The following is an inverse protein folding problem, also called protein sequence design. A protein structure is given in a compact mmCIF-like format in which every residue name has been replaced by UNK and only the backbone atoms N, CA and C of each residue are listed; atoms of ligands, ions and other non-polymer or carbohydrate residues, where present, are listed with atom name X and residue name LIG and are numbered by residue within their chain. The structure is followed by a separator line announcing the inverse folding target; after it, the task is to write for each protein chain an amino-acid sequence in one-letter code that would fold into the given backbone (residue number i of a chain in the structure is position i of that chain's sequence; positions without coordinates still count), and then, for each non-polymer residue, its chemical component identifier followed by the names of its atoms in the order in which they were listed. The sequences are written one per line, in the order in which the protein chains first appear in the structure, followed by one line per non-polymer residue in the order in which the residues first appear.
data_IF_570781442337
#
_entry.id   IF_570781442337
#
_cell.length_a   1.000
_cell.length_b   1.000
_cell.length_c   1.000
_cell.angle_alpha   90.00
_cell.angle_beta   90.00
_cell.angle_gamma   90.00
#
_symmetry.space_group_name_H-M   'P 1'
#
loop_
_entity.id
_entity.type
_entity.pdbx_description
1 polymer ?
#
# COMPACT_ATOMS: atom_id res chain seq x y z
N UNK A 1 -49.26 -17.30 -32.36
CA UNK A 1 -50.48 -17.00 -31.37
C UNK A 1 -49.86 -16.95 -29.77
N UNK A 2 -50.00 -16.30 -29.08
CA UNK A 2 -51.47 -15.99 -28.92
C UNK A 2 -51.13 -13.92 -28.13
N UNK A 3 -52.40 -13.51 -28.28
CA UNK A 3 -52.44 -12.19 -28.43
C UNK A 3 -52.64 -11.44 -27.16
N UNK A 4 -52.08 -10.76 -26.26
CA UNK A 4 -52.96 -9.93 -25.10
C UNK A 4 -52.85 -10.11 -24.06
N UNK A 5 -52.18 -8.53 -23.17
CA UNK A 5 -53.09 -7.89 -22.28
C UNK A 5 -52.04 -6.87 -21.56
N UNK A 6 -52.39 -5.78 -21.98
CA UNK A 6 -52.08 -4.40 -21.41
C UNK A 6 -52.86 -3.94 -20.14
N UNK A 7 -52.08 -4.78 -18.88
CA UNK A 7 -52.88 -3.80 -17.41
C UNK A 7 -52.17 -2.23 -17.29
N UNK A 8 -53.08 -1.41 -17.50
CA UNK A 8 -52.90 -0.09 -16.99
C UNK A 8 -52.75 -0.07 -15.15
N UNK A 9 -51.51 0.67 -14.70
CA UNK A 9 -52.29 1.12 -13.01
C UNK A 9 -50.92 0.31 -12.28
N UNK A 10 -49.51 0.76 -12.19
CA UNK A 10 -49.17 0.58 -11.08
C UNK A 10 -48.54 1.84 -10.68
N UNK A 11 -48.58 2.57 -9.66
CA UNK A 11 -47.97 3.90 -9.39
C UNK A 11 -46.41 3.75 -9.22
N UNK A 12 -45.23 3.76 -9.90
CA UNK A 12 -43.85 3.83 -9.41
C UNK A 12 -44.05 4.78 -8.55
N UNK A 13 -43.56 4.24 -7.26
CA UNK A 13 -43.15 4.88 -6.46
C UNK A 13 -40.83 5.51 -7.11
N UNK A 14 -41.21 6.99 -6.97
CA UNK A 14 -39.91 8.10 -7.51
C UNK A 14 -38.91 7.08 -6.78
N UNK A 15 -37.84 6.86 -7.41
CA UNK A 15 -36.88 6.42 -7.02
C UNK A 15 -36.13 7.62 -5.85
N UNK A 16 -35.39 6.83 -4.86
CA UNK A 16 -34.81 7.61 -4.36
C UNK A 16 -33.69 8.32 -4.10
N UNK A 17 -33.91 9.42 -5.11
CA UNK A 17 -33.04 10.88 -5.49
C UNK A 17 -31.31 10.07 -4.55
N UNK A 18 -30.25 9.69 -5.76
CA UNK A 18 -29.04 9.60 -5.73
C UNK A 18 -28.59 10.75 -4.65
N UNK A 19 -28.81 10.69 -3.06
CA UNK A 19 -28.18 11.47 -2.23
C UNK A 19 -26.57 11.96 -2.50
N UNK A 20 -26.79 13.17 -3.13
CA UNK A 20 -25.46 14.21 -3.67
C UNK A 20 -24.82 14.05 -2.30
N UNK A 21 -23.91 13.47 -1.57
CA UNK A 21 -23.34 13.95 -0.71
C UNK A 21 -22.85 15.23 -0.93
N UNK A 22 -23.07 16.12 0.23
CA UNK A 22 -22.51 17.65 0.12
C UNK A 22 -21.66 17.61 0.49
N UNK A 23 -20.47 18.15 -0.05
CA UNK A 23 -18.60 17.90 0.29
C UNK A 23 -19.06 19.07 1.13
N UNK A 24 -18.79 19.12 2.49
CA UNK A 24 -18.92 19.78 3.22
C UNK A 24 -17.85 20.75 3.41
N UNK A 25 -17.92 21.76 2.37
CA UNK A 25 -17.10 23.03 2.42
C UNK A 25 -16.90 23.29 3.83
N UNK A 26 -14.98 23.02 4.03
CA UNK A 26 -14.13 22.83 5.09
C UNK A 26 -14.30 24.28 5.26
N UNK A 27 -14.65 25.21 6.49
CA UNK A 27 -14.29 26.63 6.27
C UNK A 27 -12.77 27.04 6.88
N UNK A 28 -12.24 27.67 5.68
CA UNK A 28 -10.74 27.87 5.84
C UNK A 28 -11.11 29.18 6.53
N UNK A 29 -9.90 29.07 7.41
CA UNK A 29 -9.97 30.64 8.06
C UNK A 29 -8.74 31.04 6.77
N UNK A 30 -8.92 32.06 6.67
CA UNK A 30 -7.78 33.05 5.43
C UNK A 30 -6.52 33.73 5.93
N UNK A 31 -5.74 33.49 7.28
CA UNK A 31 -4.96 33.48 7.81
C UNK A 31 -4.38 32.41 7.21
N UNK A 32 -4.21 31.37 7.47
CA UNK A 32 -3.98 30.14 7.02
C UNK A 32 -3.87 29.94 5.58
N UNK A 33 -2.80 30.15 5.00
CA UNK A 33 -2.22 29.25 3.59
C UNK A 33 -1.63 28.24 3.88
N UNK A 34 -1.95 27.02 2.67
CA UNK A 34 -0.85 25.94 2.47
C UNK A 34 0.68 26.44 2.02
N UNK A 35 1.92 25.63 2.86
CA UNK A 35 2.58 25.93 2.38
C UNK A 35 3.66 24.65 2.34
N UNK A 36 3.61 23.60 0.76
CA UNK A 36 3.66 22.75 0.49
C UNK A 36 5.64 22.58 0.76
N UNK A 37 6.16 21.89 0.71
CA UNK A 37 7.84 21.93 0.79
C UNK A 37 8.12 20.91 -0.52
N UNK A 38 8.73 21.21 -1.21
CA UNK A 38 9.34 20.65 -2.83
C UNK A 38 10.60 20.13 -1.94
N UNK A 39 10.17 18.32 -2.22
CA UNK A 39 11.93 17.72 -1.76
C UNK A 39 12.08 17.04 -2.74
N UNK A 40 12.42 17.70 -4.02
CA UNK A 40 12.88 17.37 -5.28
C UNK A 40 14.58 17.51 -4.94
N UNK A 41 15.70 17.06 -5.88
CA UNK A 41 16.67 17.39 -5.77
C UNK A 41 17.24 18.98 -5.68
N UNK A 42 17.85 19.18 -5.04
CA UNK A 42 18.33 20.90 -5.05
C UNK A 42 17.23 21.95 -4.77
N UNK A 43 16.40 21.37 -4.01
CA UNK A 43 14.96 22.44 -3.72
C UNK A 43 15.01 22.47 -1.67
N UNK A 44 13.84 21.71 -1.11
CA UNK A 44 13.83 22.05 0.15
C UNK A 44 14.60 21.17 0.31
N UNK A 45 15.06 21.19 2.07
CA UNK A 45 15.64 20.22 3.35
C UNK A 45 14.90 18.98 3.05
N UNK A 46 15.73 17.92 2.77
CA UNK A 46 14.76 16.45 2.82
C UNK A 46 14.48 16.54 3.92
N UNK A 47 13.06 15.37 4.30
CA UNK A 47 12.75 15.05 5.41
C UNK A 47 13.75 14.23 6.15
N UNK A 48 13.66 13.61 7.35
CA UNK A 48 13.87 12.82 8.09
C UNK A 48 13.65 11.39 7.27
N UNK A 49 14.11 10.65 6.67
CA UNK A 49 14.26 8.98 6.47
C UNK A 49 14.52 7.53 6.94
N UNK A 50 13.82 6.85 6.74
CA UNK A 50 14.66 5.25 7.31
C UNK A 50 15.81 5.42 6.44
N UNK A 51 16.46 5.07 7.32
CA UNK A 51 18.19 4.69 7.17
C UNK A 51 18.84 3.96 7.30
N UNK A 52 18.12 2.40 7.82
CA UNK A 52 18.20 1.63 8.19
C UNK A 52 19.33 0.60 7.02
N UNK A 53 18.75 0.57 5.76
CA UNK A 53 19.43 -0.08 5.07
C UNK A 53 20.89 0.76 4.76
N UNK A 54 21.25 2.03 4.87
CA UNK A 54 22.49 2.64 5.02
C UNK A 54 23.22 3.29 5.82
N UNK A 55 22.75 2.58 7.04
CA UNK A 55 23.70 2.46 7.96
C UNK A 55 24.91 1.79 8.20
N UNK A 56 25.93 1.82 8.73
CA UNK A 56 27.13 1.22 8.74
C UNK A 56 26.82 0.21 9.87
N UNK A 57 26.45 -0.97 9.70
CA UNK A 57 25.67 -2.29 10.45
C UNK A 57 27.22 -2.37 11.60
N UNK A 58 26.89 -2.95 12.47
CA UNK A 58 27.75 -4.00 13.40
C UNK A 58 28.66 -4.57 12.53
N UNK A 59 30.33 -5.40 12.70
CA UNK A 59 30.37 -6.00 12.02
C UNK A 59 29.96 -7.75 12.10
N UNK A 60 29.64 -8.39 12.97
CA UNK A 60 28.72 -9.18 13.20
C UNK A 60 27.62 -9.60 12.32
N UNK A 61 26.65 -8.55 11.95
CA UNK A 61 26.05 -8.34 11.47
C UNK A 61 26.02 -8.56 9.85
N UNK A 62 26.99 -8.08 9.18
CA UNK A 62 27.53 -8.08 8.31
C UNK A 62 27.88 -9.46 7.83
N UNK A 63 28.66 -9.96 8.85
CA UNK A 63 29.27 -11.63 8.75
C UNK A 63 27.92 -12.62 8.85
N UNK A 64 27.15 -12.65 9.68
CA UNK A 64 26.15 -12.92 9.44
C UNK A 64 25.28 -12.87 8.12
N UNK A 65 25.35 -11.88 7.54
CA UNK A 65 23.94 -11.52 6.37
C UNK A 65 24.90 -12.14 5.19
N UNK A 66 26.24 -12.07 5.00
CA UNK A 66 27.03 -12.28 4.42
C UNK A 66 27.47 -14.07 4.06
N UNK A 67 26.83 -14.51 5.30
CA UNK A 67 27.15 -16.02 5.09
C UNK A 67 26.05 -16.42 4.58
N UNK A 68 24.95 -15.69 5.31
CA UNK A 68 23.44 -16.73 4.61
C UNK A 68 23.82 -16.23 3.33
N UNK A 69 23.92 -15.11 2.49
CA UNK A 69 24.00 -15.03 1.30
C UNK A 69 24.68 -15.96 0.49
N UNK A 70 25.78 -16.13 1.24
CA UNK A 70 26.86 -17.37 0.54
C UNK A 70 26.22 -19.05 0.56
N UNK A 71 25.17 -19.10 1.37
CA UNK A 71 24.88 -20.11 1.69
C UNK A 71 23.70 -20.29 0.41
N UNK A 72 22.97 -19.53 0.26
CA UNK A 72 21.92 -18.99 -1.01
C UNK A 72 22.72 -19.03 -2.35
N UNK A 73 23.93 -18.90 -2.78
CA UNK A 73 24.48 -18.15 -3.30
C UNK A 73 25.15 -19.47 -3.95
N UNK A 74 25.92 -20.46 -3.26
CA UNK A 74 26.72 -21.55 -3.71
C UNK A 74 25.82 -23.29 -3.65
N UNK A 75 26.37 -23.55 -4.16
CA UNK A 75 24.96 -24.74 -4.40
C UNK A 75 25.74 -25.75 -3.25
N UNK A 76 24.55 -26.00 -2.09
CA UNK A 76 24.78 -26.54 -0.85
C UNK A 76 24.40 -28.34 -1.36
N UNK A 77 25.21 -28.88 -0.70
CA UNK A 77 24.82 -30.59 -1.26
C UNK A 77 23.37 -30.90 -0.24
N UNK A 78 22.80 -31.68 -1.02
CA UNK A 78 21.33 -32.25 -0.55
C UNK A 78 21.76 -32.77 0.70
N UNK A 79 22.32 -33.60 1.46
CA UNK A 79 22.49 -33.33 3.08
C UNK A 79 22.29 -32.73 3.79
N UNK A 80 22.43 -30.72 3.57
CA UNK A 80 22.61 -30.27 4.08
C UNK A 80 21.71 -29.84 4.23
N UNK A 81 21.24 -29.37 2.54
CA UNK A 81 20.06 -28.75 2.31
C UNK A 81 18.43 -29.30 2.99
N UNK A 82 18.49 -30.57 2.91
CA UNK A 82 16.96 -30.69 3.53
C UNK A 82 16.72 -30.35 5.04
N UNK A 83 17.95 -29.76 5.66
CA UNK A 83 17.13 -29.14 6.94
C UNK A 83 16.76 -27.33 6.61
N UNK A 84 16.68 -27.11 5.43
CA UNK A 84 16.08 -25.73 5.29
C UNK A 84 14.05 -25.95 4.98
N UNK A 85 13.70 -27.26 4.50
CA UNK A 85 12.31 -27.58 4.82
C UNK A 85 12.16 -27.98 5.21
N UNK A 86 11.63 -27.44 6.81
CA UNK A 86 10.92 -27.59 7.75
C UNK A 86 9.71 -28.58 7.45
N UNK A 87 8.95 -29.63 8.52
CA UNK A 87 7.85 -29.79 8.29
C UNK A 87 6.97 -28.41 9.35
N UNK A 88 5.94 -28.29 8.54
CA UNK A 88 4.69 -26.90 9.04
C UNK A 88 4.17 -27.92 9.81
N UNK A 89 4.30 -27.10 10.96
CA UNK A 89 3.21 -27.45 12.24
C UNK A 89 2.12 -26.84 12.47
#
# INVERSE_FOLDING_TARGET
MLKGKKGKGKKMALAPAVVKKKEAKKVVNPLFEKRPKNFSIGQDIQPKMDLTHFVKWPYYNWLQWQRAILYKHLKVPPEINQFTWALNL
#
